data_IF_403330760095
#
_entry.id   IF_403330760095
#
_cell.length_a   1.000
_cell.length_b   1.000
_cell.length_c   1.000
_cell.angle_alpha   90.00
_cell.angle_beta   90.00
_cell.angle_gamma   90.00
#
_symmetry.space_group_name_H-M   'P 1'
#
loop_
_entity.id
_entity.type
_entity.pdbx_description
1 polymer ?
#
# COMPACT_ATOMS: atom_id res chain seq x y z
N UNK A 1 -17.10 -8.59 -31.09
CA UNK A 1 -15.34 -8.60 -30.15
C UNK A 1 -15.54 -8.50 -28.66
N UNK A 2 -15.67 -10.22 -27.90
CA UNK A 2 -15.86 -9.57 -26.67
C UNK A 2 -14.60 -8.56 -25.62
N UNK A 3 -15.19 -8.19 -24.76
CA UNK A 3 -13.90 -7.07 -24.13
C UNK A 3 -13.65 -7.77 -22.90
N UNK A 4 -12.02 -7.39 -22.48
CA UNK A 4 -11.62 -8.36 -21.38
C UNK A 4 -12.45 -7.42 -20.42
N UNK A 5 -12.27 -8.35 -19.01
CA UNK A 5 -12.47 -7.89 -17.78
C UNK A 5 -11.38 -7.91 -16.92
N UNK A 6 -10.38 -6.93 -17.20
CA UNK A 6 -9.21 -6.71 -16.39
C UNK A 6 -8.96 -6.40 -14.79
N UNK A 7 -8.04 -6.81 -14.54
CA UNK A 7 -7.80 -6.61 -13.28
C UNK A 7 -6.18 -6.56 -12.94
N UNK A 8 -5.82 -6.01 -11.79
CA UNK A 8 -4.38 -6.11 -11.32
C UNK A 8 -4.09 -6.69 -9.89
N UNK A 9 -3.31 -7.68 -10.23
CA UNK A 9 -2.75 -8.24 -8.56
C UNK A 9 -1.38 -7.41 -8.47
N UNK A 10 -0.86 -7.28 -6.90
CA UNK A 10 0.05 -6.81 -6.49
C UNK A 10 0.82 -7.85 -5.32
N UNK A 11 2.10 -8.16 -5.53
CA UNK A 11 2.91 -8.91 -4.63
C UNK A 11 4.17 -8.56 -4.17
N UNK A 12 4.72 -8.24 -3.29
CA UNK A 12 5.56 -7.63 -2.69
C UNK A 12 6.05 -8.42 -1.45
N UNK A 13 7.13 -9.94 -1.89
CA UNK A 13 6.84 -10.92 -0.90
C UNK A 13 7.84 -10.54 0.60
N UNK A 14 8.66 -9.27 0.50
CA UNK A 14 9.59 -8.51 1.38
C UNK A 14 8.98 -7.49 2.51
N UNK A 15 7.41 -7.91 1.83
CA UNK A 15 6.42 -6.77 3.00
C UNK A 15 5.06 -7.76 3.27
N UNK A 16 4.95 -8.56 2.54
CA UNK A 16 3.98 -9.10 2.68
C UNK A 16 3.77 -10.93 2.13
N UNK A 17 2.84 -11.78 2.45
CA UNK A 17 2.88 -12.93 2.50
C UNK A 17 1.73 -13.38 1.40
N UNK A 18 1.06 -12.48 1.37
CA UNK A 18 -0.42 -12.63 0.52
C UNK A 18 -0.42 -11.35 -0.76
N UNK A 19 -1.17 -11.87 -1.88
CA UNK A 19 -1.49 -11.16 -2.81
C UNK A 19 -2.23 -10.46 -2.93
N UNK A 20 -2.77 -9.27 -3.23
CA UNK A 20 -3.83 -8.30 -3.40
C UNK A 20 -4.01 -8.32 -4.83
N UNK A 21 -5.21 -7.77 -5.26
CA UNK A 21 -5.90 -7.64 -6.31
C UNK A 21 -7.01 -6.34 -6.20
N UNK A 22 -7.00 -5.48 -7.42
CA UNK A 22 -8.21 -4.61 -7.74
C UNK A 22 -9.13 -5.36 -8.02
N UNK A 23 -10.46 -4.55 -8.09
CA UNK A 23 -11.57 -5.38 -9.00
C UNK A 23 -11.25 -5.40 -9.98
N UNK A 24 -12.05 -5.87 -10.85
CA UNK A 24 -12.14 -6.38 -12.23
C UNK A 24 -13.43 -5.43 -12.70
N UNK A 25 -12.55 -4.70 -13.85
CA UNK A 25 -13.27 -3.86 -14.82
C UNK A 25 -13.84 -4.72 -16.07
N UNK A 26 -15.54 -4.88 -15.85
CA UNK A 26 -15.57 -5.67 -16.98
C UNK A 26 -15.76 -5.00 -18.17
N UNK A 27 -15.51 -6.08 -19.73
CA UNK A 27 -15.98 -5.32 -20.81
C UNK A 27 -15.46 -3.83 -21.14
N UNK A 28 -14.04 -3.44 -20.71
CA UNK A 28 -13.04 -2.27 -20.92
C UNK A 28 -11.70 -1.82 -21.40
N UNK A 29 -11.61 -2.07 -22.64
CA UNK A 29 -10.46 -1.82 -23.05
C UNK A 29 -9.43 -0.86 -22.19
N UNK A 30 -9.97 0.09 -21.86
CA UNK A 30 -9.11 1.12 -21.23
C UNK A 30 -9.28 0.97 -19.75
N UNK A 31 -9.44 -0.45 -18.52
CA UNK A 31 -9.96 -0.39 -17.46
C UNK A 31 -9.30 1.01 -16.62
N UNK A 32 -9.97 1.33 -15.42
CA UNK A 32 -9.10 2.71 -14.10
C UNK A 32 -10.12 1.93 -13.49
N UNK A 33 -8.89 1.13 -12.66
CA UNK A 33 -8.93 0.69 -10.98
C UNK A 33 -9.08 2.05 -10.52
N UNK A 34 -8.03 2.95 -10.17
CA UNK A 34 -8.52 3.81 -9.47
C UNK A 34 -8.33 3.26 -7.85
N UNK A 35 -7.46 2.43 -7.45
CA UNK A 35 -7.27 1.44 -6.35
C UNK A 35 -5.87 1.89 -5.84
N UNK A 36 -5.80 2.16 -4.47
CA UNK A 36 -4.57 2.30 -3.86
C UNK A 36 -4.31 1.05 -2.73
N UNK A 37 -2.71 0.67 -2.78
CA UNK A 37 -2.83 -0.34 -1.85
C UNK A 37 -1.36 0.24 -1.19
N UNK A 38 -1.20 -0.62 0.26
CA UNK A 38 -0.19 -0.25 0.85
C UNK A 38 0.45 -0.59 2.00
N UNK A 39 2.49 -0.97 1.38
CA UNK A 39 3.05 -2.13 2.18
C UNK A 39 3.67 -1.11 2.55
N UNK A 40 3.80 -1.66 3.90
CA UNK A 40 5.48 -1.30 4.98
C UNK A 40 6.61 -1.85 4.34
N UNK A 41 7.74 -1.76 4.41
CA UNK A 41 8.91 -1.78 3.86
C UNK A 41 9.75 -1.61 4.16
N UNK A 42 11.03 -3.23 4.54
CA UNK A 42 12.22 -2.25 5.00
C UNK A 42 13.33 -2.34 3.71
N UNK A 43 13.85 -0.93 4.05
CA UNK A 43 14.48 -0.26 2.76
C UNK A 43 15.91 -0.91 3.21
N UNK A 44 16.51 -1.76 3.62
CA UNK A 44 17.29 -2.89 3.83
C UNK A 44 17.45 -3.90 3.28
N UNK A 45 16.70 -4.46 2.41
CA UNK A 45 16.42 -4.76 1.83
C UNK A 45 15.94 -4.98 -0.08
N UNK A 46 16.21 -5.23 -0.73
CA UNK A 46 15.65 -5.24 -2.28
C UNK A 46 14.07 -5.73 -2.18
N UNK A 47 13.32 -4.48 -2.45
CA UNK A 47 11.83 -4.48 -2.26
C UNK A 47 11.87 -4.70 -3.70
N UNK A 48 11.22 -5.82 -4.83
CA UNK A 48 10.52 -6.34 -5.69
C UNK A 48 9.28 -6.35 -5.66
N UNK A 49 8.36 -5.01 -6.22
CA UNK A 49 6.78 -5.63 -6.59
C UNK A 49 6.48 -5.96 -7.64
N UNK A 50 5.89 -6.91 -7.40
CA UNK A 50 5.02 -7.84 -8.96
C UNK A 50 4.02 -7.53 -9.03
N UNK A 51 3.70 -6.86 -9.74
CA UNK A 51 2.37 -6.26 -10.49
C UNK A 51 1.89 -7.41 -11.76
N UNK A 52 0.56 -8.17 -11.64
CA UNK A 52 -0.11 -8.73 -12.82
C UNK A 52 -1.34 -7.95 -13.70
N UNK A 53 -0.66 -7.77 -14.52
CA UNK A 53 -2.27 -7.81 -15.31
C UNK A 53 -3.24 -9.33 -15.97
N UNK A 54 -4.51 -9.33 -15.57
CA UNK A 54 -5.20 -10.99 -15.74
C UNK A 54 -6.66 -10.67 -16.60
N UNK A 55 -6.63 -11.12 -17.55
CA UNK A 55 -8.27 -11.20 -17.86
C UNK A 55 -9.15 -12.29 -17.02
N UNK A 56 -10.18 -11.84 -16.23
CA UNK A 56 -10.84 -12.97 -15.51
C UNK A 56 -12.17 -13.53 -16.58
N UNK A 57 -11.93 -14.92 -16.72
CA UNK A 57 -12.89 -15.72 -17.50
C UNK A 57 -13.45 -16.06 -16.44
N UNK A 58 -15.23 -15.71 -16.64
CA UNK A 58 -16.06 -16.65 -15.69
C UNK A 58 -16.40 -18.03 -16.11
N UNK A 59 -15.59 -18.77 -17.01
CA UNK A 59 -15.87 -20.16 -17.33
C UNK A 59 -14.50 -21.25 -17.20
N UNK A 60 -13.46 -20.00 -17.89
CA UNK A 60 -11.97 -20.56 -18.00
C UNK A 60 -11.31 -20.10 -16.99
N UNK A 61 -9.48 -20.64 -16.49
CA UNK A 61 -9.26 -19.71 -15.53
C UNK A 61 -8.93 -18.67 -16.23
N UNK A 62 -8.41 -17.69 -15.34
CA UNK A 62 -8.13 -16.56 -15.80
C UNK A 62 -6.79 -16.51 -16.62
N UNK A 63 -6.61 -15.78 -17.44
CA UNK A 63 -5.74 -15.10 -18.54
C UNK A 63 -4.47 -14.25 -17.96
N UNK A 64 -3.17 -14.68 -17.57
CA UNK A 64 -2.51 -13.55 -17.59
C UNK A 64 -1.92 -12.99 -18.52
N UNK A 65 -2.25 -11.47 -18.49
CA UNK A 65 -1.75 -10.89 -19.66
C UNK A 65 -0.28 -10.33 -19.93
N UNK A 66 0.20 -10.32 -18.43
CA UNK A 66 1.31 -9.63 -18.72
C UNK A 66 1.70 -9.67 -16.80
N UNK A 67 3.08 -9.51 -17.02
CA UNK A 67 3.79 -10.07 -15.58
C UNK A 67 4.60 -8.55 -15.43
N UNK A 68 5.06 -7.85 -14.63
CA UNK A 68 5.54 -6.48 -14.59
C UNK A 68 6.76 -6.94 -13.30
N UNK A 69 7.82 -6.27 -13.21
CA UNK A 69 8.49 -6.34 -11.69
C UNK A 69 9.17 -4.80 -11.32
N UNK A 70 8.39 -4.34 -10.40
CA UNK A 70 9.17 -2.99 -10.24
C UNK A 70 9.90 -3.10 -9.24
N UNK A 71 11.17 -2.54 -9.28
CA UNK A 71 12.09 -2.21 -8.09
C UNK A 71 11.54 -0.87 -7.57
N UNK A 72 11.29 -0.72 -6.18
CA UNK A 72 10.88 0.22 -5.53
C UNK A 72 11.94 1.22 -4.91
N UNK A 73 13.37 0.72 -5.06
CA UNK A 73 14.71 1.85 -5.16
C UNK A 73 14.91 2.88 -6.25
N UNK A 74 13.67 2.57 -6.89
CA UNK A 74 13.57 3.70 -8.41
C UNK A 74 12.89 4.88 -7.84
N UNK A 75 12.16 4.95 -6.45
CA UNK A 75 11.28 5.70 -6.02
C UNK A 75 11.87 6.74 -4.81
N UNK A 76 12.01 7.93 -5.36
CA UNK A 76 12.36 9.07 -4.30
C UNK A 76 11.01 8.82 -3.13
N UNK A 77 11.33 8.96 -2.01
CA UNK A 77 11.15 9.39 -0.65
C UNK A 77 10.51 11.00 -0.64
N UNK A 78 8.96 10.67 0.02
CA UNK A 78 8.49 12.18 -0.27
C UNK A 78 7.84 12.97 -1.63
N UNK A 79 7.93 11.75 -2.54
CA UNK A 79 7.81 12.18 -3.94
C UNK A 79 7.02 11.39 -4.49
N UNK A 80 5.88 11.54 -5.64
CA UNK A 80 4.91 10.93 -5.59
C UNK A 80 5.07 10.51 -7.61
N UNK A 81 5.92 9.21 -7.76
CA UNK A 81 5.75 9.17 -9.03
C UNK A 81 4.92 8.29 -10.29
N UNK A 82 4.68 8.98 -11.34
CA UNK A 82 3.93 7.76 -12.61
C UNK A 82 4.76 7.28 -13.53
N UNK A 83 4.49 6.04 -12.93
CA UNK A 83 5.07 4.91 -14.03
C UNK A 83 4.47 4.46 -15.01
N UNK A 84 4.43 4.50 -16.31
CA UNK A 84 4.01 3.86 -17.31
C UNK A 84 4.67 2.45 -17.78
N UNK A 85 4.12 1.26 -17.34
CA UNK A 85 4.67 0.01 -18.25
C UNK A 85 4.14 -0.48 -19.56
N UNK A 86 4.75 -0.66 -20.52
CA UNK A 86 4.89 -0.86 -21.42
C UNK A 86 4.10 -2.26 -21.80
N UNK A 87 3.04 -3.33 -21.62
CA UNK A 87 2.29 -4.67 -21.76
C UNK A 87 2.41 -4.74 -23.11
N UNK A 88 2.61 -4.56 -24.16
CA UNK A 88 2.68 -4.66 -25.57
C UNK A 88 2.63 -3.30 -27.08
N UNK A 89 4.68 -3.48 -27.10
CA UNK A 89 4.68 -2.59 -27.86
C UNK A 89 3.63 -1.87 -29.45
N UNK A 90 3.07 -3.29 -29.85
CA UNK A 90 2.69 -3.52 -30.87
C UNK A 90 1.33 -2.65 -30.85
N UNK A 91 0.68 -2.77 -29.66
CA UNK A 91 -0.94 -2.35 -29.32
C UNK A 91 -0.88 -1.09 -28.90
N UNK A 92 0.39 -0.46 -28.47
CA UNK A 92 0.74 0.68 -27.29
C UNK A 92 -0.14 0.35 -26.15
N UNK A 93 -0.40 -0.53 -25.19
CA UNK A 93 -1.04 -0.93 -24.20
C UNK A 93 -0.07 -0.92 -23.49
N UNK A 94 -0.28 0.27 -22.06
CA UNK A 94 0.41 0.49 -21.05
C UNK A 94 -0.47 0.78 -19.82
N UNK A 95 0.12 -0.07 -18.78
CA UNK A 95 -0.47 0.38 -17.60
C UNK A 95 0.43 2.10 -16.33
N UNK A 96 -0.32 2.62 -16.42
CA UNK A 96 -0.10 3.54 -15.51
C UNK A 96 -0.25 3.52 -14.15
N UNK A 97 0.72 3.65 -13.01
CA UNK A 97 0.70 3.45 -11.61
C UNK A 97 1.33 4.56 -11.05
N UNK A 98 0.31 5.24 -10.12
CA UNK A 98 1.06 6.47 -9.29
C UNK A 98 1.54 5.44 -7.89
N UNK A 99 3.01 5.61 -7.94
CA UNK A 99 3.56 4.84 -6.85
C UNK A 99 4.39 6.38 -5.50
N UNK A 100 3.44 6.32 -4.19
CA UNK A 100 4.41 7.53 -3.18
C UNK A 100 5.12 6.88 -2.11
N UNK A 101 6.07 6.99 -2.16
CA UNK A 101 6.47 6.31 -1.22
C UNK A 101 6.92 7.21 0.00
N UNK A 102 6.56 7.37 1.11
CA UNK A 102 6.92 7.82 2.45
C UNK A 102 7.52 7.43 3.58
N UNK A 103 8.27 8.37 4.54
CA UNK A 103 8.81 7.38 5.57
C UNK A 103 7.76 7.55 6.79
N UNK A 104 7.51 6.21 7.31
CA UNK A 104 6.44 6.12 8.38
C UNK A 104 6.99 6.64 9.94
N UNK A 105 8.42 7.23 9.77
CA UNK A 105 8.75 7.46 11.24
C UNK A 105 8.01 9.25 11.73
N UNK A 106 7.63 9.90 10.89
CA UNK A 106 7.28 11.21 11.03
C UNK A 106 6.06 11.29 11.83
N UNK A 107 4.82 10.45 11.67
CA UNK A 107 3.52 10.38 13.10
C UNK A 107 4.05 9.92 14.07
N UNK A 108 4.47 10.00 14.91
CA UNK A 108 4.74 10.49 16.36
C UNK A 108 4.22 11.54 16.72
N UNK A 109 2.94 12.28 16.77
CA UNK A 109 3.30 13.70 17.44
C UNK A 109 3.67 13.43 18.49
N UNK A 110 4.55 14.65 18.53
CA UNK A 110 5.66 14.58 20.03
C UNK A 110 4.66 14.49 21.32
N UNK A 111 5.36 14.06 22.31
CA UNK A 111 4.28 14.01 23.49
C UNK A 111 4.75 15.39 24.07
N UNK A 112 3.58 16.08 24.05
CA UNK A 112 3.60 17.64 24.84
C UNK A 112 4.50 17.59 26.00
N UNK A 113 5.57 18.13 26.12
CA UNK A 113 6.31 18.37 27.42
C UNK A 113 5.49 19.57 28.02
N UNK A 114 4.63 19.40 29.05
CA UNK A 114 4.31 19.61 29.91
C UNK A 114 5.17 20.39 30.94
N UNK A 115 5.95 21.62 30.90
CA UNK A 115 7.08 21.86 31.66
C UNK A 115 6.08 22.77 32.55
N UNK A 116 5.61 22.06 33.87
CA UNK A 116 4.48 22.96 34.99
C UNK A 116 5.26 22.99 36.42
N UNK A 117 6.72 24.13 36.35
CA UNK A 117 7.14 24.12 37.38
C UNK A 117 6.09 25.30 37.37
N UNK A 118 5.49 25.72 38.38
CA UNK A 118 4.78 26.54 39.18
C UNK A 118 3.32 26.46 39.73
N UNK A 119 2.88 26.06 40.75
CA UNK A 119 2.06 26.38 41.95
C UNK A 119 0.61 26.77 41.20
N UNK A 120 -0.01 26.34 41.68
CA UNK A 120 -1.60 26.54 41.72
C UNK A 120 -2.72 24.81 40.85
N UNK A 121 -3.58 24.76 41.70
CA UNK A 121 -4.79 23.58 41.74
C UNK A 121 -5.40 23.80 40.47
N UNK A 122 -5.31 22.29 39.81
CA UNK A 122 -6.35 21.89 39.07
C UNK A 122 -6.07 20.54 38.39
N UNK A 123 -6.26 19.69 39.22
CA UNK A 123 -6.15 18.64 39.29
C UNK A 123 -7.22 17.68 38.49
N UNK A 124 -7.51 18.53 37.24
CA UNK A 124 -9.28 17.82 36.46
C UNK A 124 -9.46 17.68 35.46
N UNK A 125 -8.18 17.19 34.51
CA UNK A 125 -8.40 16.94 33.53
C UNK A 125 -7.26 16.04 32.64
N UNK A 126 -6.82 14.60 33.25
CA UNK A 126 -6.26 13.89 32.36
C UNK A 126 -6.78 12.56 32.98
N UNK A 127 -6.28 11.27 31.56
CA UNK A 127 -7.13 10.22 31.95
C UNK A 127 -8.22 9.55 31.21
N UNK A 128 -8.21 9.52 30.29
CA UNK A 128 -9.47 8.74 29.49
C UNK A 128 -8.37 7.73 28.85
N UNK A 129 -7.82 6.61 29.49
CA UNK A 129 -7.59 5.37 28.67
C UNK A 129 -6.19 5.36 28.98
N UNK A 130 -5.88 4.61 30.15
CA UNK A 130 -4.69 3.75 30.11
C UNK A 130 -5.07 2.67 30.80
N UNK A 131 -5.36 1.23 29.91
CA UNK A 131 -5.34 -0.07 30.48
C UNK A 131 -3.84 -0.11 31.22
N UNK A 132 -3.90 -0.25 32.51
CA UNK A 132 -2.19 -0.53 33.45
C UNK A 132 -3.01 -2.12 33.92
N UNK A 133 -2.44 -3.14 33.46
CA UNK A 133 -2.60 -4.65 34.28
C UNK A 133 -2.37 -4.18 35.62
N UNK A 134 -3.01 -5.10 36.37
CA UNK A 134 -2.48 -4.98 38.11
C UNK A 134 -1.24 -5.97 37.85
N UNK A 135 -0.28 -6.38 38.49
CA UNK A 135 0.63 -6.78 38.46
C UNK A 135 0.40 -7.59 39.19
N UNK A 136 0.72 -9.30 39.19
CA UNK A 136 0.06 -10.43 39.55
C UNK A 136 0.57 -10.46 41.11
N UNK A 137 1.71 -9.78 41.99
CA UNK A 137 2.22 -9.68 43.05
C UNK A 137 1.31 -9.19 44.05
N UNK A 138 0.00 -9.06 44.02
CA UNK A 138 -1.18 -8.48 44.87
C UNK A 138 -2.09 -9.85 44.82
N UNK A 139 -1.92 -10.81 44.76
CA UNK A 139 -1.94 -12.72 44.88
C UNK A 139 -0.73 -13.20 45.38
#
# INVERSE_FOLDING_TARGET
VSLSDCYVTLWLPTASSERVRTRTIRNNKNPVWNEAFCYKIDRRVKNMLELKVCDEDSVTRDDELCTIIFDIDKLTVGRTARVKFQLNPQAREELEVEFTLQNTVQRQPEPIRVTAETTGSRWTRWLRSLNIPIPSDFY
#
